data_IF_941565180709
#
_entry.id   IF_941565180709
#
_cell.length_a   1.000
_cell.length_b   1.000
_cell.length_c   1.000
_cell.angle_alpha   90.00
_cell.angle_beta   90.00
_cell.angle_gamma   90.00
#
_symmetry.space_group_name_H-M   'P 1'
#
loop_
_entity.id
_entity.type
_entity.pdbx_description
1 polymer ?
#
# COMPACT_ATOMS: atom_id res chain seq x y z
N UNK A 1 8.59 -18.35 10.66
CA UNK A 1 8.76 -17.67 9.28
C UNK A 1 9.71 -16.01 9.77
N UNK A 2 10.15 -15.39 8.28
CA UNK A 2 11.12 -14.71 8.46
C UNK A 2 10.73 -13.32 7.32
N UNK A 3 11.30 -12.18 7.45
CA UNK A 3 11.31 -11.50 6.49
C UNK A 3 12.05 -11.61 5.63
N UNK A 4 12.71 -12.47 4.86
CA UNK A 4 13.28 -12.94 3.82
C UNK A 4 12.87 -12.31 2.78
N UNK A 5 13.79 -11.94 1.70
CA UNK A 5 12.53 -11.50 0.61
C UNK A 5 12.06 -9.75 0.65
N UNK A 6 12.19 -9.44 2.34
CA UNK A 6 10.93 -8.33 2.11
C UNK A 6 12.32 -7.02 2.86
N UNK A 7 12.46 -6.40 2.21
CA UNK A 7 13.08 -4.89 2.90
C UNK A 7 12.11 -3.63 3.34
N UNK A 8 12.50 -3.53 4.38
CA UNK A 8 12.02 -1.74 4.85
C UNK A 8 12.84 -0.49 4.05
N UNK A 9 11.54 0.10 4.04
CA UNK A 9 12.36 1.50 3.54
C UNK A 9 11.37 2.46 4.00
N UNK A 10 11.89 3.34 4.98
CA UNK A 10 11.25 4.22 5.90
C UNK A 10 11.79 5.59 5.57
N UNK A 11 11.34 6.50 5.52
CA UNK A 11 11.34 7.80 5.22
C UNK A 11 12.37 8.97 6.86
N UNK A 12 13.64 9.26 5.78
CA UNK A 12 14.84 9.12 6.88
C UNK A 12 15.60 8.28 6.90
N UNK A 13 15.54 6.81 6.15
CA UNK A 13 16.07 5.74 6.37
C UNK A 13 16.61 5.03 4.75
N UNK A 14 17.65 4.51 5.06
CA UNK A 14 17.93 3.58 3.53
C UNK A 14 17.21 2.44 3.83
N UNK A 15 17.72 1.67 2.61
CA UNK A 15 16.40 0.86 2.47
C UNK A 15 17.45 -0.78 3.13
N UNK A 16 16.92 -1.74 3.60
CA UNK A 16 17.34 -2.46 4.05
C UNK A 16 16.82 -2.39 5.94
N UNK A 17 16.51 -0.75 6.27
CA UNK A 17 17.50 -0.15 7.66
C UNK A 17 15.73 -0.38 8.37
N UNK A 18 15.35 -1.38 9.16
CA UNK A 18 14.42 -1.24 10.17
C UNK A 18 14.69 -0.45 11.25
N UNK A 19 13.85 0.71 11.29
CA UNK A 19 13.91 1.76 12.40
C UNK A 19 13.10 1.48 13.49
N UNK A 20 13.71 0.98 14.27
CA UNK A 20 12.81 0.76 15.83
C UNK A 20 12.06 -0.61 15.53
N UNK A 21 12.71 -1.78 14.95
CA UNK A 21 12.09 -2.71 14.44
C UNK A 21 10.59 -2.05 14.02
N UNK A 22 10.03 -1.60 13.36
CA UNK A 22 8.91 -1.26 12.67
C UNK A 22 7.99 -2.72 12.24
N UNK A 23 8.78 -3.45 11.13
CA UNK A 23 8.42 -4.07 10.39
C UNK A 23 9.02 -5.72 11.43
N UNK A 24 8.36 -6.62 11.71
CA UNK A 24 8.61 -7.78 12.41
C UNK A 24 7.46 -8.99 11.95
N UNK A 25 7.86 -10.31 12.32
CA UNK A 25 7.16 -11.60 12.20
C UNK A 25 6.57 -11.55 13.71
N UNK A 26 5.44 -11.89 14.34
CA UNK A 26 4.78 -11.87 15.20
C UNK A 26 3.52 -13.07 14.73
N UNK A 27 3.41 -14.42 15.15
CA UNK A 27 2.47 -15.20 15.72
C UNK A 27 2.13 -15.47 14.30
N UNK A 28 2.84 -15.71 13.17
CA UNK A 28 3.18 -16.16 11.83
C UNK A 28 2.15 -14.80 11.02
N UNK A 29 2.16 -13.66 11.34
CA UNK A 29 2.06 -12.34 10.44
C UNK A 29 3.08 -11.77 10.53
N UNK A 30 3.43 -10.65 9.33
CA UNK A 30 4.38 -9.61 9.21
C UNK A 30 3.42 -8.82 10.19
N UNK A 31 3.50 -8.14 11.00
CA UNK A 31 3.28 -7.20 12.23
C UNK A 31 4.28 -5.69 11.90
N UNK A 32 3.30 -4.80 11.82
CA UNK A 32 3.87 -3.53 11.64
C UNK A 32 3.46 -2.61 13.27
N UNK A 33 4.96 -2.33 13.88
CA UNK A 33 4.30 -2.26 15.32
C UNK A 33 5.23 -0.89 15.36
N UNK A 34 5.22 0.01 16.52
CA UNK A 34 5.49 1.20 17.02
C UNK A 34 5.32 1.10 18.61
N UNK A 35 5.78 0.54 19.10
CA UNK A 35 5.77 -0.15 20.33
C UNK A 35 6.88 0.83 21.03
N UNK A 36 7.88 0.71 20.39
CA UNK A 36 9.43 1.54 20.26
C UNK A 36 9.93 2.91 19.90
N UNK A 37 8.20 3.77 19.55
CA UNK A 37 8.40 4.98 18.89
C UNK A 37 8.54 5.72 20.33
N UNK A 38 8.66 6.67 20.63
CA UNK A 38 8.32 7.69 21.19
C UNK A 38 7.18 9.17 20.64
N UNK A 39 7.59 9.05 19.48
CA UNK A 39 6.90 9.76 18.27
C UNK A 39 6.85 9.54 16.91
N UNK A 40 6.10 9.08 15.91
CA UNK A 40 6.19 8.70 14.63
C UNK A 40 6.51 9.57 13.86
N UNK A 41 6.48 10.88 13.95
CA UNK A 41 7.18 12.09 13.56
C UNK A 41 7.93 12.04 12.05
N UNK A 42 6.52 11.39 11.48
CA UNK A 42 6.32 11.40 9.82
C UNK A 42 7.49 10.27 9.40
N UNK A 43 6.96 8.91 9.93
CA UNK A 43 8.11 7.97 9.55
C UNK A 43 7.48 6.87 8.89
N UNK A 44 6.85 7.35 7.98
CA UNK A 44 6.25 6.61 6.57
C UNK A 44 7.03 5.63 6.72
N UNK A 45 6.61 4.44 6.64
CA UNK A 45 7.63 3.40 5.52
C UNK A 45 6.46 2.44 5.05
N UNK A 46 7.44 1.46 4.18
CA UNK A 46 6.86 0.62 3.04
C UNK A 46 7.96 -1.08 3.12
N UNK A 47 7.58 -2.03 3.49
CA UNK A 47 7.97 -3.21 3.43
C UNK A 47 7.67 -3.69 2.09
N UNK A 48 8.95 -3.56 1.57
CA UNK A 48 9.23 -4.00 -0.24
C UNK A 48 9.60 -5.59 -0.17
N UNK A 49 8.68 -6.41 -1.03
CA UNK A 49 9.45 -7.77 -1.93
C UNK A 49 10.60 -7.17 -2.64
N UNK A 50 11.76 -7.45 -2.54
CA UNK A 50 12.51 -7.23 -3.13
C UNK A 50 13.50 -8.06 -4.24
N UNK A 51 12.76 -8.83 -4.17
CA UNK A 51 13.28 -10.68 -5.51
C UNK A 51 13.05 -10.12 -6.65
N UNK A 52 11.84 -9.24 -6.89
CA UNK A 52 11.75 -9.37 -8.13
C UNK A 52 10.34 -8.18 -8.26
N UNK A 53 10.61 -7.30 -9.74
CA UNK A 53 8.92 -6.94 -9.66
C UNK A 53 7.91 -7.88 -10.69
N UNK A 54 6.77 -7.37 -10.38
CA UNK A 54 5.93 -8.25 -10.60
C UNK A 54 4.32 -7.04 -11.83
N UNK A 55 4.42 -8.16 -13.04
CA UNK A 55 3.98 -7.49 -14.22
C UNK A 55 2.07 -7.99 -13.78
N UNK A 56 2.08 -9.12 -14.76
CA UNK A 56 0.64 -9.74 -14.50
C UNK A 56 0.71 -10.76 -12.92
N UNK A 57 -0.55 -10.53 -11.96
CA UNK A 57 -0.73 -11.37 -10.94
C UNK A 57 -1.99 -11.14 -10.77
N UNK A 58 -2.18 -12.46 -9.62
CA UNK A 58 -3.24 -12.21 -8.27
C UNK A 58 -2.61 -12.39 -7.12
N UNK A 59 -2.41 -10.82 -6.63
CA UNK A 59 -1.85 -11.40 -5.12
C UNK A 59 -3.74 -11.34 -4.07
N UNK A 60 -2.94 -12.11 -3.05
CA UNK A 60 -3.88 -12.00 -1.88
C UNK A 60 -3.55 -12.09 -0.62
N UNK A 61 -4.14 -11.60 0.71
CA UNK A 61 -3.94 -11.50 1.75
C UNK A 61 -4.82 -10.96 2.84
N UNK A 62 -4.58 -11.03 3.79
CA UNK A 62 -5.55 -11.00 5.20
C UNK A 62 -4.48 -9.76 5.51
N UNK A 63 -5.40 -8.63 5.99
CA UNK A 63 -5.08 -7.55 7.08
C UNK A 63 -5.98 -7.51 8.27
N UNK A 64 -5.45 -6.69 9.28
CA UNK A 64 -6.65 -6.15 10.81
C UNK A 64 -5.33 -5.01 11.14
N UNK A 65 -6.38 -4.28 11.43
CA UNK A 65 -5.33 -3.21 12.39
C UNK A 65 -5.94 -3.29 13.69
N UNK A 66 -4.57 -3.21 14.73
CA UNK A 66 -4.29 -4.09 15.72
C UNK A 66 -3.93 -2.55 16.71
N UNK A 67 -4.51 -2.63 18.26
CA UNK A 67 -3.85 -1.58 18.84
C UNK A 67 -4.43 -0.14 18.71
N UNK A 68 -3.86 0.99 18.97
CA UNK A 68 -3.88 2.27 19.14
C UNK A 68 -2.72 3.11 17.99
N UNK A 69 -3.22 4.22 17.23
CA UNK A 69 -2.30 4.73 16.85
C UNK A 69 -0.75 4.77 17.72
N UNK A 70 0.44 5.29 16.85
CA UNK A 70 1.56 5.83 17.35
C UNK A 70 1.36 7.46 18.09
N UNK A 71 1.62 7.78 19.22
CA UNK A 71 1.75 8.97 19.59
C UNK A 71 2.86 9.79 18.18
N UNK A 72 2.13 11.00 18.33
CA UNK A 72 2.34 12.25 16.87
C UNK A 72 1.66 11.75 15.66
N UNK A 73 0.90 10.12 15.66
CA UNK A 73 0.65 10.21 14.30
C UNK A 73 -0.72 11.11 13.73
N UNK A 74 -0.90 11.32 12.26
CA UNK A 74 -1.66 12.41 12.07
C UNK A 74 -3.04 11.36 11.85
N UNK A 75 -4.12 12.61 12.42
CA UNK A 75 -5.74 11.73 12.59
C UNK A 75 -5.89 11.17 11.46
N UNK A 76 -5.69 11.57 9.85
CA UNK A 76 -5.92 11.14 8.93
C UNK A 76 -5.51 9.59 8.78
N UNK A 77 -4.09 9.47 9.74
CA UNK A 77 -3.61 8.23 9.38
C UNK A 77 -4.13 6.84 10.46
N UNK A 78 -4.89 7.33 11.20
CA UNK A 78 -6.02 6.11 12.33
C UNK A 78 -6.32 5.03 11.06
N UNK A 79 -6.01 4.39 11.73
CA UNK A 79 -6.68 3.09 10.87
C UNK A 79 -6.47 2.86 9.13
N UNK A 80 -5.39 3.29 9.05
CA UNK A 80 -4.67 3.81 7.86
C UNK A 80 -3.50 2.90 7.00
N UNK A 81 -3.48 2.28 6.13
CA UNK A 81 -2.51 1.60 5.71
C UNK A 81 -2.84 1.04 4.29
N UNK A 82 -1.72 0.28 3.54
CA UNK A 82 -2.05 -0.25 1.97
C UNK A 82 -1.29 -1.05 1.70
N UNK A 83 -1.52 -1.83 0.13
CA UNK A 83 -0.47 -2.23 -0.60
C UNK A 83 -0.28 -1.45 -1.58
N UNK A 84 1.31 -1.34 -2.02
CA UNK A 84 1.71 -0.51 -3.13
C UNK A 84 1.89 -1.78 -4.14
N UNK A 85 1.18 -1.71 -5.37
CA UNK A 85 1.57 -2.17 -6.99
C UNK A 85 1.89 -1.31 -7.59
N UNK A 86 2.58 -2.57 -8.66
CA UNK A 86 3.42 -1.72 -9.21
C UNK A 86 4.54 -0.49 -8.90
N UNK A 87 4.98 -0.60 -7.54
CA UNK A 87 5.78 0.22 -7.23
C UNK A 87 7.01 0.37 -7.55
N UNK A 88 7.42 1.72 -7.82
CA UNK A 88 8.83 2.31 -8.13
C UNK A 88 9.92 1.19 -7.57
N UNK A 89 10.98 0.88 -8.01
CA UNK A 89 12.69 0.43 -7.49
C UNK A 89 12.60 0.92 -6.08
N UNK A 90 12.48 0.28 -4.99
CA UNK A 90 13.24 0.95 -3.31
C UNK A 90 14.43 1.29 -3.32
N UNK A 91 15.15 0.82 -4.05
CA UNK A 91 16.75 1.07 -4.01
C UNK A 91 16.92 2.22 -4.60
N UNK A 92 16.07 2.92 -5.60
CA UNK A 92 16.12 4.62 -6.14
C UNK A 92 15.11 5.43 -5.46
N UNK A 93 14.36 5.11 -4.53
CA UNK A 93 13.63 5.84 -3.53
C UNK A 93 14.59 6.78 -2.46
N UNK A 94 14.47 8.39 -2.69
CA UNK A 94 15.25 8.99 -1.82
C UNK A 94 14.86 8.77 -0.42
N UNK A 95 16.00 9.25 0.03
CA UNK A 95 15.89 9.23 1.94
C UNK A 95 15.07 9.81 2.49
N UNK A 96 14.15 10.87 1.92
CA UNK A 96 13.04 11.39 2.77
C UNK A 96 11.74 11.52 1.97
N UNK A 97 11.86 10.53 0.95
CA UNK A 97 10.41 10.11 0.15
C UNK A 97 9.49 9.23 1.33
N UNK A 98 8.41 9.84 0.96
CA UNK A 98 7.13 9.21 1.74
C UNK A 98 6.76 8.10 1.66
N UNK A 99 6.17 8.51 0.14
CA UNK A 99 5.12 6.88 -0.43
C UNK A 99 6.36 7.00 -2.15
N UNK A 100 6.15 5.48 -2.37
CA UNK A 100 6.95 5.18 -3.83
C UNK A 100 5.96 5.76 -4.59
N UNK A 101 6.25 6.10 -6.04
CA UNK A 101 5.89 5.76 -7.32
C UNK A 101 5.21 4.37 -7.48
N UNK A 102 3.43 4.73 -7.11
CA UNK A 102 2.97 2.66 -7.83
C UNK A 102 1.41 3.63 -7.84
N UNK A 103 0.12 2.48 -7.58
CA UNK A 103 -0.59 2.53 -7.20
C UNK A 103 -1.06 2.04 -5.76
N UNK A 104 -1.75 2.76 -4.98
CA UNK A 104 -2.05 1.76 -3.98
C UNK A 104 -3.72 1.29 -3.36
N UNK A 105 -3.52 0.29 -3.15
CA UNK A 105 -4.86 -0.14 -2.82
C UNK A 105 -4.74 0.21 -0.89
N UNK A 106 -5.48 0.94 -0.62
CA UNK A 106 -5.46 1.95 0.28
C UNK A 106 -6.46 1.21 1.39
N UNK A 107 -5.88 0.43 2.44
CA UNK A 107 -7.19 0.09 3.80
C UNK A 107 -7.01 0.84 4.80
N UNK A 108 -8.58 1.33 4.82
CA UNK A 108 -8.49 1.85 6.24
C UNK A 108 -10.28 0.78 6.84
N UNK A 109 -9.59 1.37 8.31
CA UNK A 109 -10.56 0.78 9.28
C UNK A 109 -11.90 1.56 9.74
N UNK A 110 -12.76 1.17 10.45
CA UNK A 110 -13.84 1.94 10.28
C UNK A 110 -13.62 3.16 11.93
N UNK A 111 -13.85 4.06 12.30
CA UNK A 111 -13.97 4.85 13.33
C UNK A 111 -14.91 4.94 14.05
N UNK A 112 -16.29 4.65 14.58
CA UNK A 112 -17.19 4.09 14.88
C UNK A 112 -17.94 5.79 14.41
N UNK A 113 -17.61 6.05 13.21
CA UNK A 113 -18.64 7.25 12.60
C UNK A 113 -18.37 7.50 10.74
N UNK A 114 -19.83 7.16 10.61
CA UNK A 114 -19.73 7.09 8.72
C UNK A 114 -19.24 6.21 8.38
N UNK A 115 -19.54 6.05 7.07
CA UNK A 115 -18.88 5.20 5.87
C UNK A 115 -17.29 5.38 5.75
N UNK A 116 -16.30 4.31 5.93
CA UNK A 116 -15.28 4.49 5.82
C UNK A 116 -14.67 3.10 5.29
N UNK A 117 -14.72 3.13 3.90
CA UNK A 117 -14.67 1.58 2.61
C UNK A 117 -12.84 1.41 2.55
N UNK A 118 -13.16 0.17 2.62
CA UNK A 118 -11.43 -0.60 2.58
C UNK A 118 -11.07 -0.36 0.68
N UNK A 119 -9.52 -0.68 0.97
CA UNK A 119 -9.28 -1.63 -0.99
C UNK A 119 -9.34 -0.39 -1.57
N UNK A 120 -9.40 1.18 -1.28
CA UNK A 120 -9.76 2.25 -2.58
C UNK A 120 -8.25 2.23 -3.15
N UNK A 121 -8.71 3.28 -3.85
CA UNK A 121 -7.33 3.88 -5.16
C UNK A 121 -6.78 4.84 -4.77
N UNK A 122 -5.96 4.75 -4.46
CA UNK A 122 -4.97 5.97 -4.32
C UNK A 122 -3.51 5.90 -5.22
N UNK A 123 -3.37 7.55 -5.91
CA UNK A 123 -2.45 7.09 -6.79
C UNK A 123 -1.10 7.72 -6.60
N UNK A 124 -0.33 7.74 -6.06
CA UNK A 124 0.77 8.83 -5.52
C UNK A 124 2.03 8.40 -6.79
N UNK A 125 2.18 10.12 -7.51
CA UNK A 125 3.21 9.60 -8.47
C UNK A 125 2.79 8.86 -9.49
N UNK A 126 1.55 8.54 -9.82
CA UNK A 126 0.62 7.54 -10.64
C UNK A 126 -0.58 8.13 -11.43
N UNK A 127 -1.31 8.14 -12.49
CA UNK A 127 -2.75 8.04 -12.65
C UNK A 127 -3.21 7.01 -13.39
N UNK A 128 -4.68 6.76 -13.09
CA UNK A 128 -5.54 5.94 -14.03
C UNK A 128 -6.86 6.67 -14.54
N UNK A 129 -7.39 5.40 -15.51
CA UNK A 129 -9.11 5.78 -15.63
C UNK A 129 -10.07 5.11 -14.36
N UNK A 130 -11.11 5.75 -14.58
CA UNK A 130 -12.25 4.75 -13.82
C UNK A 130 -13.38 5.38 -14.66
N UNK A 131 -14.25 4.36 -15.74
CA UNK A 131 -15.02 4.11 -16.14
C UNK A 131 -14.58 4.85 -17.49
N UNK A 132 -13.40 4.46 -18.05
CA UNK A 132 -12.63 5.41 -19.38
C UNK A 132 -12.64 6.74 -18.77
N UNK A 133 -12.73 7.21 -17.88
CA UNK A 133 -12.04 8.81 -17.70
C UNK A 133 -10.71 8.93 -16.46
N UNK A 134 -9.89 9.66 -17.09
CA UNK A 134 -9.15 10.14 -16.02
C UNK A 134 -9.65 10.26 -14.58
N UNK A 135 -9.02 9.63 -13.56
CA UNK A 135 -9.88 10.24 -12.25
C UNK A 135 -9.32 11.60 -11.67
N UNK A 136 -10.39 12.02 -11.25
CA UNK A 136 -9.83 13.85 -10.89
C UNK A 136 -9.36 13.86 -9.62
N UNK A 137 -9.40 12.65 -8.29
CA UNK A 137 -9.01 13.06 -7.42
C UNK A 137 -7.78 11.51 -6.93
N UNK A 138 -7.02 11.87 -6.00
CA UNK A 138 -5.36 11.23 -5.79
C UNK A 138 -6.00 9.91 -4.82
N UNK A 139 -7.46 10.08 -4.56
CA UNK A 139 -8.11 8.56 -4.08
C UNK A 139 -9.28 8.62 -4.13
N UNK A 140 -9.47 7.41 -4.71
CA UNK A 140 -11.12 7.24 -4.65
C UNK A 140 -11.49 6.38 -3.61
N UNK A 141 -12.83 6.55 -3.42
CA UNK A 141 -13.66 5.63 -2.41
C UNK A 141 -13.87 4.04 -3.09
N UNK A 142 -13.69 2.97 -2.80
CA UNK A 142 -14.34 1.40 -3.43
C UNK A 142 -15.53 1.59 -2.76
N UNK A 143 -16.50 0.89 -3.25
CA UNK A 143 -17.84 0.25 -2.80
C UNK A 143 -17.49 -1.02 -1.84
N UNK A 144 -16.12 -0.97 -1.14
CA UNK A 144 -16.49 -1.73 -0.04
C UNK A 144 -17.10 -1.57 1.20
N UNK A 145 -17.60 -2.31 1.98
CA UNK A 145 -18.09 -2.24 3.31
C UNK A 145 -17.40 -1.48 4.19
N UNK A 146 -17.37 -1.11 5.40
CA UNK A 146 -16.20 -0.43 6.32
C UNK A 146 -16.48 -1.84 7.47
N UNK A 147 -15.48 -2.02 7.57
CA UNK A 147 -14.96 -3.28 8.52
C UNK A 147 -14.49 -2.65 9.86
N UNK A 148 -15.25 -2.82 11.28
CA UNK A 148 -14.72 -2.17 12.33
C UNK A 148 -13.84 -3.30 13.13
N UNK A 149 -13.49 -2.82 14.26
CA UNK A 149 -12.82 -3.89 15.41
C UNK A 149 -11.49 -4.27 14.41
N UNK A 150 -10.63 -5.49 15.50
CA UNK A 150 -9.68 -5.92 15.12
C UNK A 150 -9.62 -7.15 14.30
N UNK A 151 -11.02 -7.15 13.54
CA UNK A 151 -11.20 -8.61 12.55
C UNK A 151 -9.90 -8.56 11.38
N UNK A 152 -10.01 -9.76 11.16
CA UNK A 152 -9.31 -9.74 9.75
C UNK A 152 -9.98 -10.18 8.49
N UNK A 153 -9.36 -9.47 7.64
CA UNK A 153 -9.97 -8.87 6.55
C UNK A 153 -9.25 -9.49 5.15
N UNK A 154 -10.23 -10.22 4.51
CA UNK A 154 -9.44 -10.34 2.97
C UNK A 154 -9.46 -9.66 1.83
N UNK A 155 -8.47 -9.64 1.35
CA UNK A 155 -8.04 -8.91 0.00
C UNK A 155 -7.32 -9.30 -1.26
N UNK A 156 -7.75 -9.05 -2.01
CA UNK A 156 -7.24 -9.75 -3.35
C UNK A 156 -7.02 -8.76 -4.41
N UNK A 157 -6.26 -8.62 -5.05
CA UNK A 157 -5.48 -7.76 -6.57
C UNK A 157 -5.28 -8.68 -7.24
N UNK A 158 -6.23 -7.94 -8.82
CA UNK A 158 -5.58 -8.79 -9.84
C UNK A 158 -5.74 -7.99 -11.29
N UNK A 159 -4.13 -7.88 -11.21
CA UNK A 159 -3.81 -6.98 -11.84
C UNK A 159 -2.91 -7.79 -13.49
N UNK A 160 -3.34 -6.62 -14.40
CA UNK A 160 -3.21 -7.09 -15.64
C UNK A 160 -2.27 -5.84 -16.53
N UNK A 161 -1.03 -5.77 -15.99
CA UNK A 161 -0.21 -4.95 -16.55
C UNK A 161 -0.49 -3.30 -16.33
N UNK A 162 -0.22 -2.63 -17.01
CA UNK A 162 -0.84 -0.90 -16.99
C UNK A 162 -2.38 -1.40 -17.45
N UNK A 163 -3.20 -2.42 -17.84
CA UNK A 163 -4.21 -2.01 -18.50
C UNK A 163 -5.58 -2.54 -17.63
N UNK A 164 -5.67 -3.15 -16.51
CA UNK A 164 -6.22 -3.51 -15.59
C UNK A 164 -6.33 -3.98 -14.30
N UNK A 165 -6.84 -3.48 -13.23
CA UNK A 165 -6.66 -3.78 -12.11
C UNK A 165 -8.20 -4.29 -11.55
N UNK A 166 -8.01 -4.92 -10.19
CA UNK A 166 -9.88 -5.19 -9.97
C UNK A 166 -8.91 -5.16 -8.51
N UNK A 167 -9.49 -3.97 -7.42
CA UNK A 167 -9.60 -4.88 -6.49
C UNK A 167 -10.77 -5.17 -5.40
N UNK A 168 -10.52 -6.18 -4.63
CA UNK A 168 -11.54 -7.27 -4.16
C UNK A 168 -11.33 -7.79 -2.72
N UNK A 169 -12.68 -7.66 -2.13
CA UNK A 169 -12.19 -7.59 -0.48
C UNK A 169 -13.78 -8.74 -0.33
N UNK A 170 -13.39 -9.98 0.60
CA UNK A 170 -14.18 -10.61 1.06
C UNK A 170 -14.74 -11.37 -0.33
N UNK A 171 -14.10 -11.47 -1.20
CA UNK A 171 -14.62 -12.30 -2.45
C UNK A 171 -15.72 -10.95 -3.62
N UNK A 172 -16.20 -10.19 -3.18
CA UNK A 172 -16.92 -9.02 -3.30
C UNK A 172 -15.90 -7.92 -4.63
N UNK A 173 -15.69 -7.63 -5.86
CA UNK A 173 -14.92 -6.87 -6.66
C UNK A 173 -15.63 -5.53 -6.52
N UNK A 174 -14.87 -4.50 -5.62
CA UNK A 174 -15.54 -3.24 -4.55
C UNK A 174 -14.29 -1.92 -5.66
N UNK A 175 -13.19 -2.02 -6.55
CA UNK A 175 -12.84 -1.54 -7.49
C UNK A 175 -12.02 -1.97 -8.60
N UNK A 176 -12.34 -1.46 -9.54
CA UNK A 176 -11.68 -1.57 -10.84
C UNK A 176 -11.44 -0.27 -11.60
N UNK A 177 -10.14 0.10 -12.50
CA UNK A 177 -9.72 0.64 -12.94
C UNK A 177 -8.46 0.09 -13.89
N UNK A 178 -8.13 1.19 -15.02
CA UNK A 178 -7.31 0.89 -16.35
C UNK A 178 -6.36 2.12 -16.50
N UNK A 179 -5.34 1.95 -17.58
CA UNK A 179 -4.95 2.55 -17.96
C UNK A 179 -4.07 3.31 -17.25
N UNK A 180 -3.36 2.69 -15.94
CA UNK A 180 -2.15 2.58 -15.14
C UNK A 180 -0.96 3.26 -15.80
N UNK A 181 -0.76 4.58 -15.51
CA UNK A 181 0.32 5.29 -16.21
C UNK A 181 1.32 6.06 -15.18
N UNK A 182 2.25 6.89 -14.93
CA UNK A 182 2.86 8.26 -14.08
C UNK A 182 2.39 8.78 -14.78
N UNK A 183 2.25 9.75 -13.36
CA UNK A 183 1.77 10.99 -13.40
C UNK A 183 0.97 11.63 -12.08
N UNK A 184 0.15 12.71 -12.17
CA UNK A 184 -0.90 13.29 -10.90
C UNK A 184 -0.03 14.04 -10.02
N UNK A 185 -0.33 13.31 -8.94
CA UNK A 185 -0.43 14.30 -7.66
C UNK A 185 1.16 13.62 -7.03
N UNK A 186 1.84 14.16 -6.06
CA UNK A 186 3.10 13.09 -5.56
C UNK A 186 4.12 13.20 -6.38
N UNK A 187 4.22 13.51 -7.61
CA UNK A 187 5.28 13.00 -8.74
C UNK A 187 6.62 13.90 -8.40
N UNK A 188 7.90 12.88 -8.41
CA UNK A 188 8.80 13.55 -8.11
C UNK A 188 9.21 13.62 -9.31
N UNK A 189 10.59 14.96 -8.76
CA UNK A 189 11.21 15.55 -10.01
C UNK A 189 11.91 14.67 -11.30
N UNK A 190 12.81 13.33 -10.87
CA UNK A 190 13.02 12.35 -11.36
C UNK A 190 12.32 11.16 -12.44
N UNK A 191 10.98 12.08 -12.05
CA UNK A 191 9.45 10.69 -12.90
C UNK A 191 9.24 12.18 -14.44
N UNK A 192 9.25 13.33 -13.91
CA UNK A 192 8.58 14.05 -15.26
C UNK A 192 8.69 13.86 -16.46
N UNK A 193 10.09 13.12 -17.08
CA UNK A 193 9.92 13.28 -18.75
C UNK A 193 9.14 12.01 -18.68
N UNK A 194 9.00 11.27 -17.35
CA UNK A 194 7.94 9.94 -17.80
C UNK A 194 6.83 9.91 -17.64
N UNK A 195 6.14 11.43 -17.64
CA UNK A 195 4.47 11.43 -17.53
C UNK A 195 3.68 10.92 -18.81
N UNK A 196 2.94 10.58 -18.80
CA UNK A 196 1.89 9.23 -19.62
C UNK A 196 2.73 8.07 -19.91
N UNK A 197 3.85 7.71 -19.05
CA UNK A 197 4.43 6.19 -19.25
C UNK A 197 3.59 5.21 -18.71
N UNK A 198 3.33 4.25 -19.68
CA UNK A 198 2.37 2.99 -19.06
C UNK A 198 3.38 2.00 -17.97
N UNK A 199 2.47 2.07 -16.90
CA UNK A 199 2.91 1.72 -15.88
C UNK A 199 3.16 -0.36 -15.83
N UNK A 200 3.81 -0.37 -16.35
CA UNK A 200 3.75 -2.14 -16.98
C UNK A 200 3.82 -2.98 -15.82
N UNK A 201 4.61 -3.09 -14.41
CA UNK A 201 5.35 -3.80 -13.88
C UNK A 201 5.66 -3.13 -12.75
N UNK A 202 5.83 -3.90 -11.26
CA UNK A 202 6.69 -2.83 -10.57
C UNK A 202 6.96 -3.88 -8.90
N UNK A 203 7.16 -3.21 -8.21
CA UNK A 203 7.49 -4.10 -6.98
C UNK A 203 6.19 -4.04 -5.95
N UNK A 204 5.97 -4.72 -4.97
CA UNK A 204 4.93 -4.76 -4.33
C UNK A 204 5.53 -4.46 -2.84
N UNK A 205 4.61 -3.97 -1.89
CA UNK A 205 5.07 -3.45 -0.14
C UNK A 205 3.71 -2.90 0.14
N UNK A 206 4.23 -3.70 1.67
CA UNK A 206 3.00 -3.45 2.86
C UNK A 206 3.52 -1.85 3.62
N UNK A 207 2.31 -0.98 3.82
CA UNK A 207 2.48 0.47 4.06
C UNK A 207 2.69 0.48 5.88
N UNK A 208 3.15 1.46 6.38
CA UNK A 208 3.50 1.44 7.83
C UNK A 208 3.22 2.90 7.69
N UNK A 209 1.93 3.65 8.29
CA UNK A 209 1.92 5.01 7.95
C UNK A 209 1.14 5.76 9.84
N UNK A 210 1.62 4.95 11.06
CA UNK A 210 1.50 5.19 12.34
C UNK A 210 0.19 4.42 13.33
N UNK A 211 -0.76 3.66 12.40
CA UNK A 211 -1.37 2.66 12.88
C UNK A 211 -0.97 1.38 12.65
N UNK A 212 -0.54 0.56 13.82
CA UNK A 212 -0.33 -0.75 13.67
C UNK A 212 -1.00 -1.77 13.19
N UNK A 213 -0.97 -2.74 12.00
CA UNK A 213 -1.30 -3.22 11.77
C UNK A 213 -0.38 -4.92 11.16
N UNK A 214 -1.46 -5.59 10.99
CA UNK A 214 -0.72 -6.78 10.99
C UNK A 214 -1.46 -7.65 9.44
N UNK A 215 -0.08 -8.69 8.59
CA UNK A 215 -0.70 -8.98 7.49
C UNK A 215 -0.61 -10.37 7.70
N UNK A 216 -0.94 -11.20 7.00
CA UNK A 216 -0.79 -12.95 6.73
C UNK A 216 -1.43 -13.47 5.80
N UNK A 217 -0.97 -14.45 5.23
CA UNK A 217 -1.40 -15.47 3.62
C UNK A 217 -1.23 -14.92 2.72
N UNK A 218 0.06 -13.86 2.88
CA UNK A 218 0.18 -13.54 1.61
C UNK A 218 0.84 -14.31 0.30
N UNK A 219 0.42 -14.25 -0.76
CA UNK A 219 0.55 -15.31 -1.76
C UNK A 219 0.18 -14.07 -3.14
N UNK A 220 1.12 -14.78 -3.79
CA UNK A 220 1.19 -14.21 -5.42
C UNK A 220 1.00 -15.47 -6.18
N UNK A 221 0.07 -15.54 -7.43
CA UNK A 221 0.16 -15.74 -8.45
C UNK A 221 0.13 -15.22 -9.69
N UNK A 222 1.50 -15.49 -10.53
CA UNK A 222 1.31 -15.29 -11.72
C UNK A 222 0.52 -15.57 -12.82
N UNK A 223 0.67 -14.22 -13.83
CA UNK A 223 0.10 -15.30 -15.04
C UNK A 223 1.00 -14.45 -16.23
N UNK A 224 0.51 -15.08 -17.82
CA UNK A 224 1.03 -14.40 -18.83
C UNK A 224 0.14 -13.98 -19.38
#
# INVERSE_FOLDING_TARGET
KTLDGWEPKIRGRKLGENFKNTFRVKDGAITVAYDEYESFNHRYGHLFYTKKAFKNYHLKLDYRFVGDQAPGGQGWATKNSGVMLHSEDPSKMLIQQRFPVSVEAQFLGGLNSGPRPTANMCSPGTEVDINSKKAKFHCISSNSKTYHDERWVSVEFVVYSDSLIHHIVEKDTVMTYTNIRIGGGYLLPSFKDKIGTPLKQGYIALQSESHPIEFKNIMIKEFD
#
